data_IF_533839636181
#
_entry.id   IF_533839636181
#
_cell.length_a   1.000
_cell.length_b   1.000
_cell.length_c   1.000
_cell.angle_alpha   90.00
_cell.angle_beta   90.00
_cell.angle_gamma   90.00
#
_symmetry.space_group_name_H-M   'P 1'
#
loop_
_entity.id
_entity.type
_entity.pdbx_description
1 polymer ?
#
# COMPACT_ATOMS: atom_id res chain seq x y z
N UNK A 1 27.04 -34.43 -9.89
CA UNK A 1 26.48 -33.28 -9.91
C UNK A 1 25.69 -32.95 -11.33
N UNK A 2 24.51 -32.81 -11.39
CA UNK A 2 23.49 -32.80 -12.32
C UNK A 2 23.54 -31.18 -12.58
N UNK A 3 24.29 -30.69 -13.56
CA UNK A 3 23.80 -29.02 -14.14
C UNK A 3 22.69 -28.43 -14.79
N UNK A 4 21.49 -27.99 -14.13
CA UNK A 4 20.47 -27.46 -14.47
C UNK A 4 20.67 -25.98 -15.50
N UNK A 5 19.85 -25.53 -16.46
CA UNK A 5 20.18 -24.25 -17.00
C UNK A 5 20.06 -23.46 -15.71
N UNK A 6 20.41 -22.00 -16.35
CA UNK A 6 20.01 -20.96 -15.14
C UNK A 6 18.36 -20.59 -15.25
N UNK A 7 17.68 -20.82 -14.60
CA UNK A 7 16.74 -19.91 -14.59
C UNK A 7 16.06 -18.63 -14.84
N UNK A 8 15.57 -18.25 -15.58
CA UNK A 8 15.28 -16.45 -16.07
C UNK A 8 13.77 -16.62 -16.01
N UNK A 9 12.91 -15.35 -15.21
CA UNK A 9 11.75 -15.56 -14.79
C UNK A 9 11.67 -13.79 -15.48
N UNK A 10 9.66 -14.16 -16.12
CA UNK A 10 9.92 -13.17 -17.02
C UNK A 10 8.22 -13.21 -16.82
N UNK A 11 8.14 -11.86 -16.36
CA UNK A 11 6.16 -11.53 -16.61
C UNK A 11 5.75 -10.54 -17.61
N UNK A 12 5.22 -11.03 -18.05
CA UNK A 12 4.28 -10.62 -19.69
C UNK A 12 3.02 -9.80 -18.68
N UNK A 13 3.53 -8.08 -18.39
CA UNK A 13 1.68 -7.44 -18.19
C UNK A 13 1.11 -7.12 -18.47
N UNK A 14 -0.33 -7.38 -18.72
CA UNK A 14 -1.44 -6.96 -19.78
C UNK A 14 -2.46 -6.16 -18.80
N UNK A 15 -2.12 -5.25 -17.75
CA UNK A 15 -2.72 -5.15 -16.50
C UNK A 15 -3.50 -3.59 -16.97
N UNK A 16 -4.15 -2.93 -16.53
CA UNK A 16 -4.50 -1.20 -16.38
C UNK A 16 -3.67 -0.52 -16.16
N UNK A 17 -2.48 -0.44 -14.62
CA UNK A 17 -1.72 0.34 -14.24
C UNK A 17 -0.97 0.74 -15.19
N UNK A 18 -0.52 2.28 -15.18
CA UNK A 18 0.32 2.80 -15.95
C UNK A 18 1.85 2.08 -15.23
N UNK A 19 2.42 1.21 -16.19
CA UNK A 19 3.71 0.58 -15.46
C UNK A 19 4.96 1.17 -16.39
N UNK A 20 6.13 1.27 -16.47
CA UNK A 20 7.19 1.34 -17.05
C UNK A 20 7.48 -0.04 -18.29
N UNK A 21 7.51 0.42 -19.71
CA UNK A 21 7.85 -0.72 -20.98
C UNK A 21 8.40 -2.03 -20.63
N UNK A 22 9.29 -1.49 -19.84
CA UNK A 22 10.64 -3.38 -18.58
C UNK A 22 10.48 -2.30 -17.46
N UNK A 23 10.61 -3.17 -17.00
CA UNK A 23 10.66 -3.18 -15.12
C UNK A 23 11.48 -4.57 -14.45
N UNK A 24 12.06 -4.12 -13.80
CA UNK A 24 13.15 -5.58 -13.05
C UNK A 24 12.28 -5.41 -11.59
N UNK A 25 11.95 -6.26 -11.15
CA UNK A 25 11.44 -6.78 -9.96
C UNK A 25 12.57 -7.84 -8.63
N UNK A 26 12.16 -7.40 -7.51
CA UNK A 26 13.41 -8.04 -6.77
C UNK A 26 12.41 -8.67 -5.57
N UNK A 27 12.70 -10.05 -5.29
CA UNK A 27 12.16 -10.39 -4.07
C UNK A 27 11.94 -9.40 -2.65
N UNK A 28 13.45 -9.34 -2.77
CA UNK A 28 13.77 -8.61 -1.22
C UNK A 28 13.12 -7.11 -1.17
N UNK A 29 12.29 -6.39 -2.62
CA UNK A 29 11.78 -5.39 -2.75
C UNK A 29 10.48 -5.94 -1.41
N UNK A 30 9.74 -6.98 -1.28
CA UNK A 30 9.22 -7.31 -0.31
C UNK A 30 9.36 -7.41 1.21
N UNK A 31 10.83 -7.98 1.61
CA UNK A 31 11.37 -7.75 2.63
C UNK A 31 11.13 -6.95 3.71
N UNK A 32 10.98 -6.64 4.73
CA UNK A 32 10.90 -6.09 5.81
C UNK A 32 12.26 -6.02 6.74
N UNK A 33 12.84 -4.97 7.29
CA UNK A 33 13.71 -4.85 7.24
C UNK A 33 15.45 -4.30 6.46
N UNK A 34 16.38 -4.90 7.04
CA UNK A 34 17.41 -4.60 6.43
C UNK A 34 17.85 -5.65 5.23
N UNK A 35 17.85 -5.20 3.82
CA UNK A 35 17.88 -6.06 3.18
C UNK A 35 19.52 -6.55 2.55
N UNK A 36 20.77 -6.69 3.85
CA UNK A 36 21.82 -6.58 3.21
C UNK A 36 22.20 -8.42 3.79
N UNK A 37 23.59 -8.96 3.01
CA UNK A 37 23.50 -10.30 2.96
C UNK A 37 22.37 -10.92 3.40
N UNK A 38 21.41 -10.81 1.89
CA UNK A 38 20.09 -12.01 1.89
C UNK A 38 20.77 -13.62 1.56
N UNK A 39 19.77 -14.08 2.11
CA UNK A 39 20.24 -15.82 1.75
C UNK A 39 19.40 -16.39 0.60
N UNK A 40 18.13 -15.27 0.18
CA UNK A 40 17.40 -15.63 -0.81
C UNK A 40 17.25 -14.49 -1.73
N UNK A 41 17.69 -14.30 -3.07
CA UNK A 41 17.24 -13.26 -3.51
C UNK A 41 16.40 -13.84 -5.22
N UNK A 42 15.19 -13.25 -5.65
CA UNK A 42 14.82 -13.29 -6.85
C UNK A 42 14.42 -12.37 -7.32
N UNK A 43 15.30 -12.44 -9.28
CA UNK A 43 14.61 -11.18 -9.62
C UNK A 43 13.30 -11.39 -10.95
N UNK A 44 12.71 -10.93 -11.35
CA UNK A 44 12.03 -11.03 -12.65
C UNK A 44 11.93 -9.34 -13.29
N UNK A 45 11.47 -10.48 -15.14
CA UNK A 45 11.74 -8.65 -15.80
C UNK A 45 10.31 -8.76 -16.15
N UNK A 46 9.36 -7.93 -16.05
CA UNK A 46 8.34 -7.53 -16.18
C UNK A 46 8.46 -6.47 -17.59
N UNK A 47 7.55 -7.13 -18.79
CA UNK A 47 7.61 -6.62 -20.17
C UNK A 47 6.50 -5.95 -19.83
N UNK A 48 5.96 -4.77 -20.08
CA UNK A 48 4.11 -3.58 -20.17
C UNK A 48 3.95 -4.38 -21.82
N UNK A 49 2.97 -5.28 -21.92
CA UNK A 49 2.73 -5.38 -23.36
C UNK A 49 1.68 -4.09 -23.76
N UNK A 50 1.29 -3.30 -22.86
CA UNK A 50 0.65 -2.29 -23.67
C UNK A 50 1.33 -1.19 -23.32
N UNK A 51 2.54 -1.34 -23.82
CA UNK A 51 3.89 -0.20 -23.87
C UNK A 51 3.84 -0.46 -25.02
N UNK A 52 3.92 1.30 -25.67
CA UNK A 52 4.05 1.24 -27.29
C UNK A 52 5.66 0.73 -27.82
N UNK A 53 6.91 1.02 -26.66
CA UNK A 53 7.81 0.95 -26.64
C UNK A 53 7.98 -1.15 -27.03
N UNK A 54 6.85 -1.80 -26.39
CA UNK A 54 7.16 -3.21 -26.42
C UNK A 54 6.32 -3.84 -27.75
N UNK A 55 5.64 -2.99 -28.79
CA UNK A 55 5.45 -3.65 -30.19
C UNK A 55 6.15 -4.24 -31.00
N UNK A 56 7.39 -4.11 -31.06
CA UNK A 56 8.36 -5.13 -31.69
C UNK A 56 8.45 -6.20 -30.64
N UNK A 57 7.92 -6.79 -29.69
CA UNK A 57 8.22 -7.54 -29.00
C UNK A 57 6.66 -8.34 -29.50
N UNK A 58 5.54 -7.96 -29.67
CA UNK A 58 4.31 -8.28 -30.39
C UNK A 58 4.27 -8.77 -31.14
N UNK A 59 4.95 -8.54 -32.27
CA UNK A 59 4.93 -8.21 -33.53
C UNK A 59 5.99 -9.59 -33.82
N UNK A 60 6.97 -10.15 -32.72
CA UNK A 60 7.65 -11.14 -32.90
C UNK A 60 7.18 -12.58 -32.26
N UNK A 61 5.51 -12.76 -32.05
CA UNK A 61 4.80 -14.06 -31.19
C UNK A 61 3.53 -13.41 -31.69
N UNK A 62 2.86 -14.15 -32.72
CA UNK A 62 1.24 -14.14 -32.73
C UNK A 62 0.46 -14.13 -31.67
N UNK A 63 1.14 -15.10 -30.79
CA UNK A 63 0.29 -15.68 -29.44
C UNK A 63 0.40 -14.50 -28.78
N UNK A 64 1.32 -13.69 -28.58
CA UNK A 64 1.29 -12.89 -27.11
C UNK A 64 0.54 -11.20 -27.90
N UNK A 65 0.72 -11.55 -29.34
CA UNK A 65 -0.22 -10.14 -30.14
C UNK A 65 -1.23 -10.52 -29.82
N UNK A 66 -1.96 -11.59 -30.29
CA UNK A 66 -3.68 -12.33 -30.09
C UNK A 66 -3.80 -12.08 -28.90
N UNK A 67 -3.00 -12.44 -27.73
CA UNK A 67 -3.59 -12.20 -26.25
C UNK A 67 -3.69 -11.09 -25.82
N UNK A 68 -3.06 -10.28 -26.19
CA UNK A 68 -2.79 -8.74 -25.69
C UNK A 68 -4.33 -7.95 -26.32
N UNK A 69 -3.95 -8.05 -27.26
CA UNK A 69 -5.40 -7.94 -28.64
C UNK A 69 -6.89 -8.35 -28.36
N UNK A 70 -6.67 -9.40 -28.01
CA UNK A 70 -8.03 -10.13 -27.18
C UNK A 70 -8.69 -9.32 -25.96
N UNK A 71 -7.60 -9.57 -24.76
CA UNK A 71 -7.87 -8.50 -23.33
C UNK A 71 -8.12 -7.54 -24.02
N UNK A 72 -7.38 -6.49 -24.23
CA UNK A 72 -7.77 -5.13 -24.41
C UNK A 72 -9.19 -4.89 -25.36
N UNK A 73 -9.51 -5.45 -25.97
CA UNK A 73 -11.35 -5.65 -26.52
C UNK A 73 -11.71 -5.90 -25.69
N UNK A 74 -11.89 -7.19 -24.78
CA UNK A 74 -12.41 -7.10 -24.27
C UNK A 74 -12.98 -6.16 -22.57
N UNK A 75 -12.07 -5.19 -22.46
CA UNK A 75 -11.59 -4.56 -21.80
C UNK A 75 -12.38 -3.16 -22.25
N UNK A 76 -12.44 -2.96 -23.43
CA UNK A 76 -12.80 -1.31 -24.27
C UNK A 76 -13.69 -1.98 -23.95
N UNK A 77 -15.02 -3.11 -24.61
CA UNK A 77 -16.24 -3.07 -24.51
C UNK A 77 -16.58 -2.74 -23.25
N UNK A 78 -16.05 -3.57 -22.27
CA UNK A 78 -16.77 -3.39 -20.59
C UNK A 78 -16.47 -1.89 -20.53
N UNK A 79 -15.59 -1.12 -21.08
CA UNK A 79 -15.91 0.25 -20.64
C UNK A 79 -16.73 1.04 -21.32
N UNK A 80 -16.97 1.08 -22.50
CA UNK A 80 -18.16 1.24 -23.10
C UNK A 80 -19.73 0.60 -22.52
N UNK A 81 -19.66 -0.25 -21.24
CA UNK A 81 -20.62 -0.55 -20.48
C UNK A 81 -21.29 -1.74 -21.33
N UNK A 82 -20.83 -2.50 -21.82
CA UNK A 82 -21.19 -3.80 -22.20
C UNK A 82 -21.08 -4.74 -20.94
N UNK A 83 -21.79 -5.80 -20.23
CA UNK A 83 -22.37 -6.84 -19.50
C UNK A 83 -20.44 -7.69 -19.85
N UNK A 84 -19.37 -8.37 -18.76
CA UNK A 84 -18.81 -9.26 -19.46
C UNK A 84 -18.50 -10.52 -20.43
N UNK A 85 -19.93 -11.52 -20.05
CA UNK A 85 -19.87 -12.33 -21.16
C UNK A 85 -20.19 -11.67 -22.80
N UNK A 86 -20.88 -10.53 -22.83
CA UNK A 86 -21.56 -10.10 -24.33
C UNK A 86 -20.05 -9.62 -24.42
N UNK A 87 -18.96 -8.99 -23.23
CA UNK A 87 -17.64 -8.10 -24.01
C UNK A 87 -16.98 -9.12 -23.96
N UNK A 88 -16.71 -10.36 -24.07
CA UNK A 88 -16.17 -11.46 -24.37
C UNK A 88 -16.45 -12.33 -25.57
N UNK A 89 -17.92 -11.89 -25.66
CA UNK A 89 -18.38 -12.53 -27.09
C UNK A 89 -18.24 -12.03 -28.21
N UNK A 90 -18.05 -10.76 -27.85
CA UNK A 90 -17.88 -9.02 -28.66
C UNK A 90 -16.79 -9.44 -29.36
N UNK A 91 -15.72 -9.71 -28.20
CA UNK A 91 -14.07 -9.60 -28.46
C UNK A 91 -13.55 -11.28 -29.18
N UNK A 92 -14.29 -12.23 -29.00
CA UNK A 92 -13.73 -13.11 -29.89
C UNK A 92 -14.42 -13.64 -31.08
N UNK A 93 -15.08 -12.70 -31.55
CA UNK A 93 -16.12 -12.62 -32.79
C UNK A 93 -15.62 -11.76 -33.85
N UNK A 94 -14.75 -10.40 -33.41
CA UNK A 94 -13.39 -9.48 -33.52
C UNK A 94 -12.51 -10.37 -34.10
N UNK A 95 -12.07 -10.89 -33.11
CA UNK A 95 -10.50 -11.45 -33.32
C UNK A 95 -11.19 -12.86 -34.49
N UNK A 96 -11.66 -13.31 -34.48
CA UNK A 96 -12.00 -14.40 -35.19
C UNK A 96 -12.30 -13.69 -36.72
N UNK A 97 -13.15 -12.23 -36.67
CA UNK A 97 -13.04 -11.61 -37.79
C UNK A 97 -12.05 -11.19 -39.01
N UNK A 98 -11.23 -10.74 -37.57
CA UNK A 98 -9.79 -10.02 -38.24
C UNK A 98 -8.45 -11.19 -38.72
N UNK A 99 -8.96 -12.58 -38.50
CA UNK A 99 -7.88 -13.37 -38.36
C UNK A 99 -6.94 -13.74 -37.14
N UNK A 100 -7.61 -13.08 -36.22
CA UNK A 100 -6.35 -12.93 -34.95
C UNK A 100 -7.05 -14.41 -34.41
N UNK A 101 -5.81 -15.31 -33.77
CA UNK A 101 -5.88 -16.53 -33.04
C UNK A 101 -7.24 -17.44 -33.38
N UNK A 102 -7.91 -17.18 -34.68
CA UNK A 102 -8.83 -18.00 -35.23
C UNK A 102 -9.21 -19.26 -34.89
N UNK A 103 -8.54 -19.82 -35.37
CA UNK A 103 -8.69 -21.52 -34.82
C UNK A 103 -8.70 -21.59 -33.62
N UNK A 104 -7.47 -21.16 -32.71
CA UNK A 104 -8.00 -21.11 -31.25
C UNK A 104 -9.26 -20.91 -31.05
N UNK A 105 -9.62 -20.14 -30.79
CA UNK A 105 -11.40 -19.17 -30.36
C UNK A 105 -12.08 -20.09 -31.44
N UNK A 106 -12.04 -20.93 -32.41
CA UNK A 106 -13.08 -21.56 -32.83
C UNK A 106 -12.85 -23.23 -32.18
N UNK A 107 -11.73 -23.41 -31.45
CA UNK A 107 -11.93 -24.55 -30.49
C UNK A 107 -11.84 -24.33 -29.30
N UNK A 108 -11.34 -23.29 -28.53
CA UNK A 108 -11.67 -23.45 -27.31
C UNK A 108 -12.79 -22.08 -26.54
N UNK A 109 -13.62 -21.63 -27.69
CA UNK A 109 -14.12 -20.34 -27.27
C UNK A 109 -15.09 -20.81 -25.98
N UNK A 110 -15.46 -21.59 -25.05
CA UNK A 110 -16.12 -22.04 -24.43
C UNK A 110 -14.89 -22.03 -23.22
N UNK A 111 -14.13 -22.32 -23.06
CA UNK A 111 -12.80 -22.70 -21.98
C UNK A 111 -12.33 -21.34 -22.06
N UNK A 112 -12.19 -20.16 -22.94
CA UNK A 112 -11.97 -19.06 -22.77
C UNK A 112 -12.73 -18.07 -21.89
N UNK A 113 -14.30 -18.39 -22.62
CA UNK A 113 -15.41 -17.52 -21.78
C UNK A 113 -15.05 -17.98 -20.29
N UNK A 114 -15.01 -19.01 -19.80
CA UNK A 114 -14.88 -19.85 -18.03
C UNK A 114 -14.40 -18.89 -17.65
N UNK A 115 -12.77 -19.43 -18.48
CA UNK A 115 -11.54 -18.56 -17.69
C UNK A 115 -11.72 -17.14 -17.38
N UNK A 116 -11.91 -16.47 -18.27
CA UNK A 116 -12.14 -15.07 -18.37
C UNK A 116 -13.20 -14.25 -17.17
N UNK A 117 -13.86 -15.21 -16.91
CA UNK A 117 -15.20 -14.88 -15.97
C UNK A 117 -14.74 -15.23 -14.85
N UNK A 118 -13.94 -16.25 -14.77
CA UNK A 118 -13.43 -16.39 -13.39
C UNK A 118 -11.96 -15.55 -13.44
N UNK A 119 -11.25 -15.04 -14.12
CA UNK A 119 -9.99 -13.82 -14.11
C UNK A 119 -10.97 -12.88 -13.70
N UNK A 120 -11.94 -12.11 -14.26
CA UNK A 120 -12.44 -10.78 -13.86
C UNK A 120 -13.14 -10.76 -12.55
N UNK A 121 -13.35 -12.01 -12.39
CA UNK A 121 -14.14 -12.26 -10.70
C UNK A 121 -13.39 -11.85 -9.77
N UNK A 122 -11.67 -12.77 -10.15
CA UNK A 122 -10.76 -12.89 -9.26
C UNK A 122 -10.44 -11.56 -9.07
N UNK A 123 -10.00 -10.45 -10.15
CA UNK A 123 -9.48 -9.50 -10.27
C UNK A 123 -10.67 -8.28 -9.47
N UNK A 124 -11.92 -8.40 -9.67
CA UNK A 124 -12.57 -7.54 -8.76
C UNK A 124 -12.57 -8.05 -7.37
N UNK A 125 -12.45 -9.12 -6.93
CA UNK A 125 -12.48 -9.74 -5.35
C UNK A 125 -11.78 -9.28 -4.78
N UNK A 126 -10.55 -9.20 -5.43
CA UNK A 126 -8.98 -8.55 -4.83
C UNK A 126 -9.27 -6.92 -5.07
N UNK A 127 -9.85 -6.11 -6.04
CA UNK A 127 -10.05 -4.96 -5.60
C UNK A 127 -10.87 -4.39 -4.41
N UNK A 128 -11.99 -5.14 -4.25
CA UNK A 128 -12.95 -5.07 -3.22
C UNK A 128 -12.02 -4.95 -1.90
N UNK A 129 -11.29 -6.32 -1.31
CA UNK A 129 -10.72 -6.56 -0.23
C UNK A 129 -9.30 -5.39 -0.38
N UNK A 130 -9.00 -4.51 -0.91
CA UNK A 130 -7.95 -4.15 -1.28
C UNK A 130 -8.55 -2.56 -1.07
N UNK A 131 -9.97 -2.22 -1.14
CA UNK A 131 -10.53 -1.23 -0.88
C UNK A 131 -10.81 -0.90 0.49
N UNK A 132 -11.04 -2.12 1.05
CA UNK A 132 -11.78 -2.54 2.23
C UNK A 132 -10.43 -2.60 3.17
N UNK A 133 -9.35 -3.17 3.21
CA UNK A 133 -8.25 -3.02 4.41
C UNK A 133 -7.35 -1.59 3.76
N UNK A 134 -7.77 -0.93 2.91
CA UNK A 134 -7.56 0.51 2.66
C UNK A 134 -8.39 1.39 3.65
N UNK A 135 -9.67 1.55 3.69
CA UNK A 135 -10.59 1.66 4.60
C UNK A 135 -10.11 1.99 6.04
N UNK A 136 -10.12 0.58 6.39
CA UNK A 136 -9.81 0.30 7.86
C UNK A 136 -8.82 0.90 8.20
N UNK A 137 -7.72 0.51 7.19
CA UNK A 137 -6.61 1.06 8.11
C UNK A 137 -6.48 2.79 7.96
N UNK A 138 -7.01 3.23 7.09
CA UNK A 138 -7.35 4.76 7.14
C UNK A 138 -8.09 5.28 8.33
N UNK A 139 -9.16 4.45 8.80
CA UNK A 139 -10.20 4.79 10.12
C UNK A 139 -9.84 4.12 11.41
N UNK A 140 -8.63 3.27 11.48
CA UNK A 140 -7.89 2.92 12.22
C UNK A 140 -6.91 3.81 12.80
N UNK A 141 -5.86 4.17 11.58
CA UNK A 141 -5.08 5.43 12.02
C UNK A 141 -5.80 6.82 12.33
N UNK A 142 -6.77 6.85 11.90
CA UNK A 142 -7.58 8.58 12.29
C UNK A 142 -7.64 8.49 13.24
N UNK A 143 -8.36 7.45 14.09
CA UNK A 143 -8.83 7.00 15.50
C UNK A 143 -7.99 6.53 16.36
N UNK A 144 -6.54 6.49 15.98
CA UNK A 144 -5.14 6.20 16.67
C UNK A 144 -4.75 7.86 16.53
N UNK A 145 -4.55 8.65 15.80
CA UNK A 145 -4.42 10.00 15.58
C UNK A 145 -5.06 11.03 16.42
N UNK A 146 -6.26 10.65 16.86
CA UNK A 146 -7.36 11.66 17.19
C UNK A 146 -7.32 11.07 18.98
N UNK A 147 -6.92 9.93 19.52
CA UNK A 147 -6.74 9.33 20.48
C UNK A 147 -5.36 9.93 21.02
N UNK A 148 -4.00 10.02 19.91
CA UNK A 148 -2.71 10.41 20.76
C UNK A 148 -2.78 11.61 20.94
N UNK A 149 -3.42 12.67 19.86
CA UNK A 149 -3.39 14.18 19.82
C UNK A 149 -4.27 14.63 20.59
N UNK A 150 -5.73 13.72 21.32
CA UNK A 150 -5.91 14.48 23.14
C UNK A 150 -5.21 14.01 24.12
N UNK A 151 -4.59 12.98 24.13
CA UNK A 151 -3.65 12.77 25.31
C UNK A 151 -2.34 13.53 25.11
N UNK A 152 -1.63 14.00 23.88
CA UNK A 152 -0.65 15.08 23.67
C UNK A 152 -1.24 16.11 24.02
N UNK A 153 -2.24 16.77 23.75
CA UNK A 153 -3.35 18.40 24.39
C UNK A 153 -3.26 18.55 25.82
N UNK A 154 -3.72 17.18 26.30
CA UNK A 154 -3.84 16.83 27.77
C UNK A 154 -2.46 17.13 28.47
N UNK A 155 -1.46 16.78 28.21
CA UNK A 155 -0.31 16.21 29.29
C UNK A 155 0.35 17.93 28.39
N UNK A 156 0.01 18.66 27.47
CA UNK A 156 0.95 20.08 27.37
C UNK A 156 -0.26 21.20 28.08
N UNK A 157 -1.31 20.90 28.53
CA UNK A 157 -2.38 21.83 29.09
C UNK A 157 -1.35 21.23 30.84
N UNK A 158 -1.34 20.30 31.29
CA UNK A 158 -0.47 20.24 32.95
C UNK A 158 0.40 20.61 32.79
N UNK A 159 1.53 20.14 31.45
CA UNK A 159 2.44 20.77 31.76
C UNK A 159 2.44 22.50 31.82
N UNK A 160 1.66 23.58 31.11
CA UNK A 160 1.81 24.55 31.36
C UNK A 160 1.11 24.90 32.32
N UNK A 161 0.44 24.49 33.20
CA UNK A 161 -0.25 24.87 34.33
C UNK A 161 0.41 24.96 35.77
N UNK A 162 1.43 23.26 35.52
CA UNK A 162 2.47 22.93 36.34
C UNK A 162 3.80 23.98 36.27
N UNK A 163 3.75 24.28 35.47
CA UNK A 163 5.12 24.89 35.14
C UNK A 163 4.91 26.75 35.60
N UNK A 164 3.14 27.31 35.30
CA UNK A 164 3.11 28.57 36.22
C UNK A 164 3.17 28.50 37.22
N UNK A 165 2.94 27.69 38.45
CA UNK A 165 2.83 27.61 39.57
C UNK A 165 4.22 27.01 39.67
N UNK A 166 5.34 26.66 39.60
CA UNK A 166 6.78 26.34 39.46
C UNK A 166 7.30 27.46 39.42
N UNK A 167 6.77 28.10 38.65
CA UNK A 167 7.60 29.29 38.24
C UNK A 167 6.76 30.96 39.62
N UNK A 168 5.77 30.63 40.32
CA UNK A 168 5.36 31.20 41.67
C UNK A 168 6.44 30.82 42.92
N UNK A 169 6.71 29.68 42.78
CA UNK A 169 7.65 29.23 43.96
C UNK A 169 6.98 27.71 44.35
N UNK A 170 5.86 27.20 44.39
CA UNK A 170 4.85 26.33 44.88
C UNK A 170 5.89 25.19 44.86
N UNK A 171 5.38 24.41 45.86
CA UNK A 171 6.13 23.05 46.36
C UNK A 171 4.77 22.51 45.73
N UNK A 172 5.61 20.86 45.12
CA UNK A 172 4.93 19.80 44.09
C UNK A 172 3.28 19.38 44.86
N UNK A 173 3.26 19.15 46.36
CA UNK A 173 2.36 19.01 46.66
C UNK A 173 1.15 19.87 46.51
N UNK A 174 1.56 21.65 46.75
CA UNK A 174 0.42 22.59 46.66
C UNK A 174 0.31 22.25 44.95
N UNK A 175 1.01 22.15 43.69
CA UNK A 175 0.72 22.00 42.84
C UNK A 175 -0.41 21.11 42.63
N UNK A 176 -0.17 20.07 42.98
CA UNK A 176 -1.37 18.87 42.95
C UNK A 176 -2.13 19.25 43.57
N UNK A 177 -2.93 19.76 44.74
CA UNK A 177 -3.65 20.29 45.69
C UNK A 177 -4.58 20.86 44.39
N UNK A 178 -3.84 21.94 44.34
CA UNK A 178 -4.19 23.18 43.36
C UNK A 178 -4.82 22.58 42.21
N UNK A 179 -4.26 21.45 41.43
CA UNK A 179 -4.96 21.29 40.33
C UNK A 179 -5.94 20.27 40.37
N UNK A 180 -6.43 19.70 41.36
CA UNK A 180 -6.74 18.51 41.84
C UNK A 180 -6.54 17.69 40.96
N UNK A 181 -5.26 17.40 40.80
CA UNK A 181 -4.41 16.12 40.39
C UNK A 181 -3.51 15.39 41.31
N UNK A 182 -3.39 14.01 40.53
CA UNK A 182 -2.63 12.94 41.34
C UNK A 182 -0.90 12.99 41.44
N UNK A 183 -0.58 12.82 42.24
CA UNK A 183 0.95 12.93 42.79
C UNK A 183 1.85 12.30 41.44
N UNK A 184 1.18 11.55 41.25
CA UNK A 184 1.72 10.39 40.28
C UNK A 184 1.38 11.06 38.95
N UNK A 185 1.07 12.31 38.74
CA UNK A 185 0.86 13.08 37.56
C UNK A 185 1.71 14.29 37.55
N UNK A 186 1.53 14.70 38.66
CA UNK A 186 2.37 16.03 38.94
C UNK A 186 3.91 15.73 39.35
N UNK A 187 4.01 15.14 39.98
CA UNK A 187 5.64 14.36 40.31
C UNK A 187 6.69 14.57 39.17
N UNK A 188 6.12 13.95 37.76
CA UNK A 188 7.21 13.82 36.77
C UNK A 188 7.53 15.10 36.15
N UNK A 189 6.16 15.83 35.85
CA UNK A 189 6.27 16.94 35.11
C UNK A 189 7.06 18.55 36.18
N UNK A 190 6.98 18.10 37.51
CA UNK A 190 7.88 19.41 38.12
C UNK A 190 9.19 18.85 38.09
N UNK A 191 9.57 17.32 38.13
CA UNK A 191 11.01 16.72 38.30
C UNK A 191 11.35 17.29 36.60
N UNK A 192 11.13 16.84 35.44
CA UNK A 192 11.45 17.38 34.34
C UNK A 192 11.29 18.96 33.96
N UNK A 193 10.09 19.89 34.64
CA UNK A 193 10.35 21.31 34.44
C UNK A 193 11.59 21.36 35.28
N UNK A 194 12.38 21.04 36.46
CA UNK A 194 13.41 21.48 36.90
C UNK A 194 14.69 21.58 36.33
N UNK A 195 14.68 20.14 35.35
CA UNK A 195 15.83 20.64 34.50
C UNK A 195 16.25 21.63 33.33
N UNK A 196 15.19 22.34 33.43
CA UNK A 196 15.21 23.39 32.55
C UNK A 196 14.77 24.68 33.03
N UNK A 197 14.97 24.87 34.62
CA UNK A 197 15.28 25.68 35.44
C UNK A 197 16.07 26.86 35.12
N UNK A 198 15.94 28.51 34.79
CA UNK A 198 14.68 29.03 35.34
C UNK A 198 13.94 29.11 34.40
N UNK A 199 14.16 29.06 33.09
CA UNK A 199 12.99 28.77 31.86
C UNK A 199 11.76 28.41 31.99
N UNK A 200 12.40 27.20 32.59
CA UNK A 200 10.92 26.07 32.44
C UNK A 200 10.28 25.95 31.33
N UNK A 201 11.07 25.39 29.93
CA UNK A 201 10.90 25.63 28.36
C UNK A 201 9.53 24.84 28.48
N UNK A 202 8.66 24.68 28.59
CA UNK A 202 7.64 24.04 28.27
C UNK A 202 7.50 23.14 26.86
N UNK A 203 8.20 23.07 25.99
CA UNK A 203 8.44 22.04 25.17
C UNK A 203 9.24 21.22 24.97
N UNK A 204 10.64 21.64 25.79
CA UNK A 204 11.52 20.76 26.00
C UNK A 204 10.81 19.79 27.39
N UNK A 205 9.71 20.29 28.07
CA UNK A 205 9.70 19.51 29.30
C UNK A 205 8.67 17.98 28.76
N UNK A 206 7.62 18.92 27.49
CA UNK A 206 6.78 18.24 26.38
C UNK A 206 7.08 16.51 25.97
N UNK A 207 8.80 17.47 25.25
CA UNK A 207 9.66 16.38 24.50
C UNK A 207 10.32 15.35 25.47
N UNK A 208 10.72 15.94 26.68
CA UNK A 208 11.03 14.95 27.32
C UNK A 208 10.52 13.49 28.12
N UNK A 209 9.57 14.18 28.60
CA UNK A 209 7.95 13.20 28.84
C UNK A 209 8.03 12.11 28.45
N UNK A 210 7.46 12.47 27.12
CA UNK A 210 6.88 11.75 25.60
C UNK A 210 8.27 10.56 25.57
N UNK A 211 9.81 11.25 25.76
CA UNK A 211 10.55 10.40 25.04
C UNK A 211 11.35 9.05 26.41
N UNK A 212 10.75 9.11 27.70
CA UNK A 212 10.58 8.39 28.80
C UNK A 212 9.11 7.27 29.15
N UNK A 213 8.07 7.68 27.99
CA UNK A 213 7.21 6.72 27.78
C UNK A 213 7.67 5.69 26.69
N UNK A 214 8.62 5.55 25.78
CA UNK A 214 8.75 4.92 24.59
C UNK A 214 9.93 3.77 25.31
#
# INVERSE_FOLDING_TARGET
QIKIPTPRFVVFYNGREKRPAVERMYLSSAYMGEKKNLDLELSCTVYNLNAPENKELLEKSEVLYGYTFFVNRVNANKENGMELEQAIDEAIDTCTRENILKDFFGTYKNEVRRIMALDFTFERQIELTRMEYYQDGFAEGEAQGEARGKKDGQLQNMISLTVRKLRKGKSVDQIADELEADMETIAPICQAAEEFAPEYDEEKVFRKLISEEV
#
